data_IF_830406158523
#
_entry.id   IF_830406158523
#
_cell.length_a   1.000
_cell.length_b   1.000
_cell.length_c   1.000
_cell.angle_alpha   90.00
_cell.angle_beta   90.00
_cell.angle_gamma   90.00
#
_symmetry.space_group_name_H-M   'P 1'
#
loop_
_entity.id
_entity.type
_entity.pdbx_description
1 polymer ?
#
# COMPACT_ATOMS: atom_id res chain seq x y z
N UNK A 1 54.32 -1.80 -50.39
CA UNK A 1 55.37 -2.01 -49.26
C UNK A 1 54.94 -0.90 -48.84
N UNK A 2 54.47 -0.56 -47.56
CA UNK A 2 54.40 0.26 -46.32
C UNK A 2 55.59 -0.26 -45.46
N UNK A 3 56.76 0.26 -44.99
CA UNK A 3 57.39 0.62 -43.92
C UNK A 3 56.95 0.46 -42.56
N UNK A 4 58.03 -0.68 -41.96
CA UNK A 4 58.42 -0.57 -40.34
C UNK A 4 57.64 0.41 -39.87
N UNK A 5 57.32 -0.15 -38.22
CA UNK A 5 57.58 -0.10 -37.06
C UNK A 5 57.96 -1.33 -36.12
N UNK A 6 59.26 -1.26 -35.85
CA UNK A 6 60.06 -2.14 -34.95
C UNK A 6 60.09 -2.39 -33.64
N UNK A 7 59.68 -3.07 -33.08
CA UNK A 7 60.49 -3.85 -31.43
C UNK A 7 58.96 -3.15 -30.72
N UNK A 8 59.14 -3.95 -29.33
CA UNK A 8 60.25 -5.25 -28.50
C UNK A 8 59.19 -6.68 -28.01
N UNK A 9 59.71 -6.91 -27.34
CA UNK A 9 59.53 -8.05 -26.78
C UNK A 9 59.49 -8.86 -25.49
N UNK A 10 59.20 -9.44 -24.62
CA UNK A 10 57.87 -10.46 -24.71
C UNK A 10 57.11 -10.85 -23.54
N UNK A 11 56.93 -11.37 -22.49
CA UNK A 11 56.28 -12.22 -21.65
C UNK A 11 56.23 -11.71 -20.29
N UNK A 12 55.19 -12.87 -19.51
CA UNK A 12 54.96 -13.23 -18.64
C UNK A 12 54.46 -12.31 -17.72
N UNK A 13 53.17 -12.45 -16.68
CA UNK A 13 52.59 -13.28 -16.54
C UNK A 13 51.25 -13.42 -16.36
N UNK A 14 50.10 -14.49 -16.69
CA UNK A 14 49.08 -14.65 -16.14
C UNK A 14 48.52 -14.29 -14.68
N UNK A 15 47.80 -14.03 -14.22
CA UNK A 15 46.86 -14.45 -12.95
C UNK A 15 45.31 -14.05 -12.92
N UNK A 16 44.35 -14.70 -12.70
CA UNK A 16 43.48 -14.32 -12.35
C UNK A 16 42.82 -13.64 -10.97
N UNK A 17 42.52 -12.54 -10.58
CA UNK A 17 41.70 -12.68 -9.79
C UNK A 17 40.72 -11.14 -9.68
N UNK A 18 39.41 -11.69 -9.84
CA UNK A 18 38.49 -10.48 -9.67
C UNK A 18 38.72 -9.88 -8.51
N UNK A 19 38.82 -8.77 -8.10
CA UNK A 19 38.95 -8.03 -6.66
C UNK A 19 37.43 -7.78 -6.30
N UNK A 20 36.95 -8.56 -5.82
CA UNK A 20 35.43 -8.18 -5.05
C UNK A 20 35.47 -6.79 -4.89
N UNK A 21 34.82 -6.45 -5.12
CA UNK A 21 33.91 -4.43 -4.86
C UNK A 21 33.40 -4.97 -2.82
N UNK A 22 34.02 -3.76 -2.44
CA UNK A 22 33.91 -4.25 -0.99
C UNK A 22 33.04 -4.02 -0.83
N UNK A 23 31.95 -4.59 0.06
CA UNK A 23 30.99 -4.84 1.38
C UNK A 23 31.46 -3.47 2.11
N UNK A 24 31.43 -2.40 2.19
CA UNK A 24 31.37 -1.42 2.99
C UNK A 24 29.64 -1.67 3.88
N UNK A 25 30.05 -2.00 4.96
CA UNK A 25 28.73 -1.59 5.91
C UNK A 25 28.36 -1.02 5.78
N UNK A 26 26.92 -1.35 5.55
CA UNK A 26 25.98 0.21 5.76
C UNK A 26 25.48 0.19 7.38
N UNK A 27 26.07 0.98 8.04
CA UNK A 27 25.45 1.34 9.33
C UNK A 27 24.03 0.91 9.04
N UNK A 28 23.36 0.26 10.28
CA UNK A 28 22.26 -0.15 10.77
C UNK A 28 21.22 1.34 10.78
N UNK A 29 20.57 1.58 9.76
CA UNK A 29 19.20 2.22 9.72
C UNK A 29 18.23 1.51 9.83
N UNK A 30 18.25 1.34 11.19
CA UNK A 30 17.09 0.99 11.80
C UNK A 30 15.92 2.05 11.36
N UNK A 31 15.74 1.72 10.04
CA UNK A 31 14.40 2.79 9.57
C UNK A 31 12.98 2.66 10.47
N UNK A 32 12.41 3.67 11.39
CA UNK A 32 11.30 3.00 12.12
C UNK A 32 10.08 3.46 11.06
N UNK A 33 9.12 2.63 11.50
CA UNK A 33 8.06 2.12 10.10
C UNK A 33 7.35 3.41 9.58
N UNK A 34 7.54 3.72 8.23
CA UNK A 34 6.80 4.74 7.65
C UNK A 34 6.02 5.43 8.37
N UNK A 35 6.00 7.01 8.95
CA UNK A 35 6.44 7.47 9.94
C UNK A 35 4.90 7.44 11.26
N UNK A 36 4.79 6.85 11.86
CA UNK A 36 3.80 6.36 13.38
C UNK A 36 2.66 7.72 13.17
N UNK A 37 1.58 6.99 12.71
CA UNK A 37 0.61 8.00 12.36
C UNK A 37 0.35 8.60 13.66
N UNK A 38 0.46 9.59 14.17
CA UNK A 38 0.14 10.38 15.32
C UNK A 38 -1.25 10.62 15.06
N UNK A 39 -2.52 9.88 15.27
CA UNK A 39 -3.73 9.48 15.60
C UNK A 39 -3.42 11.11 16.70
N UNK A 40 -3.73 12.11 17.15
CA UNK A 40 -3.56 13.31 17.69
C UNK A 40 -4.98 12.81 18.42
N UNK A 41 -5.76 13.21 17.87
CA UNK A 41 -7.07 12.82 18.82
C UNK A 41 -8.80 12.27 18.13
N UNK A 42 -9.48 11.54 17.96
CA UNK A 42 -10.39 11.12 17.88
C UNK A 42 -11.13 12.06 17.83
N UNK A 43 -11.82 12.74 16.99
CA UNK A 43 -13.12 14.29 16.85
C UNK A 43 -13.98 14.02 17.40
N UNK A 44 -14.15 14.59 18.20
CA UNK A 44 -15.98 15.17 18.63
C UNK A 44 -16.46 16.37 18.39
N UNK A 45 -18.15 16.40 19.20
CA UNK A 45 -18.78 17.56 18.48
C UNK A 45 -19.18 17.72 17.01
N UNK A 46 -18.97 18.84 16.66
CA UNK A 46 -19.89 19.00 15.24
C UNK A 46 -18.83 18.73 14.40
N UNK A 47 -17.91 18.61 14.27
CA UNK A 47 -16.68 18.56 13.16
C UNK A 47 -17.11 16.81 13.55
N UNK A 48 -16.92 15.95 14.29
CA UNK A 48 -17.07 14.28 13.82
C UNK A 48 -18.50 14.39 13.56
N UNK A 49 -19.71 14.99 13.74
CA UNK A 49 -20.64 14.51 13.26
C UNK A 49 -20.68 15.13 11.61
N UNK A 50 -19.88 16.21 11.37
CA UNK A 50 -19.98 16.60 9.97
C UNK A 50 -19.10 15.62 9.25
N UNK A 51 -17.93 14.97 9.55
CA UNK A 51 -16.91 13.55 8.59
C UNK A 51 -17.76 12.38 8.82
N UNK A 52 -18.45 12.36 10.06
CA UNK A 52 -19.36 11.28 10.03
C UNK A 52 -20.48 11.05 8.66
N UNK A 53 -20.74 12.63 9.04
CA UNK A 53 -22.10 12.46 7.96
C UNK A 53 -21.40 12.58 6.40
N UNK A 54 -20.38 12.88 6.22
CA UNK A 54 -19.69 13.01 4.85
C UNK A 54 -19.15 11.42 4.34
N UNK A 55 -19.18 10.71 5.61
CA UNK A 55 -18.10 9.39 5.25
C UNK A 55 -19.65 8.87 4.77
N UNK A 56 -20.70 8.76 5.57
CA UNK A 56 -22.10 7.86 5.02
C UNK A 56 -22.72 8.50 3.55
N UNK A 57 -23.03 9.57 3.64
CA UNK A 57 -23.37 10.20 2.00
C UNK A 57 -22.28 9.41 1.20
N UNK A 58 -20.89 9.66 1.18
CA UNK A 58 -20.00 8.67 0.23
C UNK A 58 -20.26 7.42 0.29
N UNK A 59 -20.01 6.67 0.83
CA UNK A 59 -20.72 5.19 1.48
C UNK A 59 -22.07 4.78 0.56
N UNK A 60 -23.44 5.37 0.62
CA UNK A 60 -24.21 5.56 0.15
C UNK A 60 -24.20 5.90 -1.52
N UNK A 61 -23.66 6.64 -1.81
CA UNK A 61 -22.99 6.54 -3.22
C UNK A 61 -22.41 5.27 -3.51
N UNK A 62 -21.16 4.85 -3.04
CA UNK A 62 -20.82 3.70 -3.38
C UNK A 62 -21.53 2.45 -3.62
N UNK A 63 -22.22 2.30 -2.67
CA UNK A 63 -23.68 1.36 -2.86
C UNK A 63 -24.68 1.68 -4.13
N UNK A 64 -24.64 2.91 -3.98
CA UNK A 64 -25.45 3.43 -5.58
C UNK A 64 -24.70 2.97 -6.53
N UNK A 65 -23.73 3.29 -6.87
CA UNK A 65 -22.67 3.17 -7.76
C UNK A 65 -22.31 1.37 -8.11
N UNK A 66 -22.30 0.61 -7.31
CA UNK A 66 -22.35 -1.22 -7.18
C UNK A 66 -23.55 -1.37 -7.35
N UNK A 67 -24.63 -0.51 -7.68
CA UNK A 67 -26.16 -1.19 -8.03
C UNK A 67 -26.18 -0.89 -9.60
N UNK A 68 -26.11 0.38 -10.14
CA UNK A 68 -25.89 1.23 -11.30
C UNK A 68 -24.59 0.25 -12.14
N UNK A 69 -24.83 0.34 -13.33
CA UNK A 69 -23.57 -0.63 -14.65
C UNK A 69 -22.43 0.09 -15.10
N UNK A 70 -22.51 1.50 -14.51
CA UNK A 70 -21.27 2.72 -15.31
C UNK A 70 -19.78 2.58 -14.22
N UNK A 71 -20.00 1.73 -13.30
CA UNK A 71 -18.43 1.41 -12.49
C UNK A 71 -18.21 0.09 -12.45
N UNK A 72 -16.86 -0.05 -11.67
CA UNK A 72 -16.05 -1.22 -12.03
C UNK A 72 -17.00 -1.95 -10.76
N UNK A 73 -16.97 -3.18 -10.88
CA UNK A 73 -17.83 -4.42 -9.72
C UNK A 73 -17.08 -5.56 -9.86
N UNK A 74 -15.55 -5.37 -9.73
CA UNK A 74 -14.77 -6.72 -9.44
C UNK A 74 -14.82 -6.98 -8.12
N UNK A 75 -14.99 -8.44 -7.53
CA UNK A 75 -15.60 -8.93 -6.60
C UNK A 75 -15.25 -8.83 -5.33
N UNK A 76 -13.78 -8.15 -5.25
CA UNK A 76 -13.09 -7.56 -3.94
C UNK A 76 -13.32 -6.11 -3.85
N UNK A 77 -13.70 -5.02 -4.75
CA UNK A 77 -14.38 -4.14 -4.80
C UNK A 77 -16.09 -4.01 -4.05
N UNK A 78 -16.74 -4.87 -4.65
CA UNK A 78 -18.15 -5.72 -3.96
C UNK A 78 -18.06 -6.03 -2.59
N UNK A 79 -16.73 -6.86 -2.29
CA UNK A 79 -16.79 -7.36 -0.81
C UNK A 79 -16.58 -5.99 -0.01
N UNK A 80 -15.17 -5.26 -0.38
CA UNK A 80 -15.02 -3.69 0.45
C UNK A 80 -16.44 -2.88 0.34
N UNK A 81 -16.96 -2.58 -0.48
CA UNK A 81 -18.48 -1.70 -0.07
C UNK A 81 -19.17 -2.46 0.94
N UNK A 82 -19.22 -3.91 1.31
CA UNK A 82 -20.02 -4.78 1.89
C UNK A 82 -19.41 -4.64 3.31
N UNK A 83 -18.01 -4.79 3.34
CA UNK A 83 -17.47 -4.50 4.71
C UNK A 83 -17.52 -3.51 4.94
N UNK A 84 -17.25 -2.26 4.21
CA UNK A 84 -17.28 -0.86 4.70
C UNK A 84 -18.81 -0.35 5.25
N UNK A 85 -20.06 -0.98 4.96
CA UNK A 85 -21.19 -1.12 5.55
C UNK A 85 -21.61 -1.46 6.63
N UNK A 86 -20.97 -2.69 6.93
CA UNK A 86 -20.68 -3.88 8.15
C UNK A 86 -20.06 -3.28 9.13
N UNK A 87 -18.92 -2.16 8.44
CA UNK A 87 -18.36 -1.73 9.77
C UNK A 87 -19.05 -0.39 10.43
N UNK A 88 -19.86 0.10 9.24
CA UNK A 88 -20.75 1.82 9.62
C UNK A 88 -21.84 0.95 10.12
N UNK A 89 -22.79 0.05 10.15
CA UNK A 89 -23.85 -0.48 11.08
C UNK A 89 -22.69 -0.52 12.30
N UNK A 90 -21.75 -1.48 12.55
CA UNK A 90 -21.46 -2.11 14.12
C UNK A 90 -20.55 -0.78 14.34
N UNK A 91 -20.76 0.72 13.94
CA UNK A 91 -20.28 1.54 15.22
C UNK A 91 -18.15 1.52 14.61
N UNK A 92 -17.76 0.75 13.50
CA UNK A 92 -16.59 0.83 13.37
C UNK A 92 -15.91 1.25 13.03
N UNK A 93 -16.35 2.34 12.23
CA UNK A 93 -16.12 3.57 11.23
C UNK A 93 -15.77 5.13 12.45
N UNK A 94 -14.82 5.90 12.90
CA UNK A 94 -14.37 6.73 13.58
C UNK A 94 -13.56 7.66 12.44
N UNK A 95 -13.67 9.10 12.88
CA UNK A 95 -13.11 10.41 12.47
C UNK A 95 -11.32 10.60 13.65
N UNK A 96 -10.78 10.99 13.09
CA UNK A 96 -9.63 11.59 13.92
C UNK A 96 -8.89 12.59 13.30
N UNK A 97 -8.44 13.31 13.82
CA UNK A 97 -7.05 14.26 14.04
C UNK A 97 -5.90 13.79 13.34
N UNK A 98 -5.30 13.77 12.49
CA UNK A 98 -4.09 12.93 11.63
C UNK A 98 -2.68 14.22 11.22
N UNK A 99 -1.86 13.90 12.10
CA UNK A 99 -0.87 14.88 11.96
C UNK A 99 -0.11 14.37 10.74
N UNK A 100 -0.44 15.26 9.07
CA UNK A 100 0.06 15.12 7.78
C UNK A 100 0.08 13.88 7.53
N UNK A 101 -1.56 13.19 7.72
CA UNK A 101 -1.86 12.63 6.38
C UNK A 101 -2.56 12.65 5.56
N UNK A 102 -2.92 12.43 4.30
CA UNK A 102 -3.77 13.04 2.86
C UNK A 102 -4.67 11.75 3.08
N UNK A 103 -4.91 10.86 3.72
CA UNK A 103 -6.31 9.37 3.61
C UNK A 103 -6.39 9.11 5.02
N UNK A 104 -7.24 8.15 4.94
CA UNK A 104 -7.52 7.25 6.19
C UNK A 104 -6.53 6.09 6.74
N UNK A 105 -7.20 5.22 7.83
CA UNK A 105 -6.40 4.24 7.91
C UNK A 105 -7.22 3.30 8.48
N UNK A 106 -7.34 1.79 8.01
CA UNK A 106 -7.87 0.51 8.86
C UNK A 106 -6.46 0.26 9.57
N UNK A 107 -7.11 -0.48 10.61
CA UNK A 107 -6.50 -0.31 11.91
C UNK A 107 -5.56 -1.57 11.51
N UNK A 108 -5.77 -2.15 10.86
CA UNK A 108 -5.11 -3.91 10.32
C UNK A 108 -5.55 -4.53 11.22
N UNK A 109 -6.06 -4.82 11.98
CA UNK A 109 -6.31 -5.60 12.82
C UNK A 109 -7.99 -6.43 12.16
N UNK A 110 -8.54 -5.72 11.25
CA UNK A 110 -9.66 -5.36 10.93
C UNK A 110 -11.09 -4.78 11.71
N UNK A 111 -10.68 -4.86 12.82
CA UNK A 111 -11.89 -3.96 13.75
C UNK A 111 -12.21 -2.71 13.49
N UNK A 112 -11.57 -1.81 13.42
CA UNK A 112 -11.92 -0.02 13.29
C UNK A 112 -11.05 0.24 11.63
N UNK A 113 -12.22 1.27 11.21
CA UNK A 113 -11.75 2.27 10.06
C UNK A 113 -11.36 3.72 10.88
N UNK A 114 -10.18 4.02 10.49
CA UNK A 114 -9.86 5.66 10.89
C UNK A 114 -10.38 6.51 9.51
N UNK A 115 -11.19 7.63 9.52
CA UNK A 115 -10.95 8.62 8.66
C UNK A 115 -10.42 9.85 9.00
N UNK A 116 -10.01 10.52 8.28
CA UNK A 116 -9.19 11.65 8.21
C UNK A 116 -10.04 12.73 7.71
N UNK A 117 -11.03 13.46 9.05
CA UNK A 117 -11.61 14.39 8.86
C UNK A 117 -11.34 15.82 8.71
N UNK A 118 -10.03 15.97 8.72
CA UNK A 118 -9.38 17.50 8.86
C UNK A 118 -9.61 18.04 7.31
N UNK A 119 -9.76 17.57 6.61
CA UNK A 119 -10.61 17.61 4.79
C UNK A 119 -11.61 17.15 4.14
N UNK A 120 -12.56 17.85 3.58
CA UNK A 120 -13.30 16.42 3.08
C UNK A 120 -13.76 16.08 2.06
N UNK A 121 -11.67 16.26 1.17
CA UNK A 121 -10.98 15.47 0.03
C UNK A 121 -10.50 14.35 0.58
N UNK A 122 -10.78 13.73 1.54
CA UNK A 122 -10.27 12.07 1.98
C UNK A 122 -11.39 11.73 2.45
N UNK A 123 -12.85 12.38 2.39
CA UNK A 123 -13.87 11.58 2.34
C UNK A 123 -14.75 11.37 1.36
N UNK A 124 -13.66 11.19 -0.02
CA UNK A 124 -14.25 10.91 -1.21
C UNK A 124 -14.33 9.50 -1.30
N UNK A 125 -15.18 8.95 -2.84
CA UNK A 125 -15.18 7.69 -2.71
C UNK A 125 -14.18 6.65 -2.85
N UNK A 126 -13.16 7.30 -3.60
CA UNK A 126 -11.63 6.80 -3.12
C UNK A 126 -11.33 6.37 -2.91
N UNK A 127 -11.26 7.07 -1.27
CA UNK A 127 -10.64 7.57 -0.03
C UNK A 127 -11.44 6.05 0.61
N UNK A 128 -12.74 6.22 0.90
CA UNK A 128 -13.60 5.09 1.24
C UNK A 128 -13.41 3.51 1.14
N UNK A 129 -13.26 3.71 -0.24
CA UNK A 129 -12.86 2.30 -0.97
C UNK A 129 -11.46 1.89 -0.65
N UNK A 130 -10.74 2.70 -1.01
CA UNK A 130 -9.17 2.15 -0.03
C UNK A 130 -8.70 1.61 1.32
N UNK A 131 -9.85 2.40 2.13
CA UNK A 131 -9.72 1.36 3.15
C UNK A 131 -10.49 0.32 3.66
N UNK A 132 -11.52 0.49 3.03
CA UNK A 132 -12.56 -0.70 2.39
C UNK A 132 -12.00 -1.98 2.20
N UNK A 133 -10.92 -1.77 0.87
CA UNK A 133 -10.41 -2.70 0.68
C UNK A 133 -9.00 -3.24 1.52
N UNK A 134 -8.18 -2.52 2.46
CA UNK A 134 -7.63 -2.55 3.47
C UNK A 134 -8.61 -3.65 4.43
N UNK A 135 -9.74 -3.28 5.25
CA UNK A 135 -10.55 -4.27 5.71
C UNK A 135 -11.15 -5.20 5.22
N UNK A 136 -11.38 -5.36 3.95
CA UNK A 136 -11.68 -6.47 3.44
C UNK A 136 -10.56 -7.38 3.49
N UNK A 137 -9.20 -7.26 3.26
CA UNK A 137 -8.25 -8.00 2.97
C UNK A 137 -8.00 -8.65 4.35
N UNK A 138 -8.02 -7.53 5.35
CA UNK A 138 -7.38 -7.65 6.71
C UNK A 138 -8.61 -9.48 7.34
N UNK A 139 -9.84 -9.04 7.08
CA UNK A 139 -10.96 -10.14 6.76
C UNK A 139 -10.65 -11.23 6.46
N UNK A 140 -10.01 -11.27 5.51
CA UNK A 140 -9.87 -12.42 4.47
C UNK A 140 -8.37 -13.23 4.83
N UNK A 141 -7.72 -12.68 5.09
CA UNK A 141 -6.22 -13.22 6.09
C UNK A 141 -5.47 -12.61 7.43
N UNK A 142 -6.59 -13.07 8.48
CA UNK A 142 -6.91 -12.67 9.74
C UNK A 142 -5.47 -12.92 10.54
N UNK A 143 -4.98 -14.26 9.96
CA UNK A 143 -3.53 -14.59 10.72
C UNK A 143 -2.68 -13.57 10.53
N UNK A 144 -2.61 -13.27 9.15
CA UNK A 144 -1.21 -12.45 8.73
C UNK A 144 -1.86 -10.59 8.96
N UNK A 145 -2.82 -10.43 9.40
CA UNK A 145 -3.51 -8.94 9.64
C UNK A 145 -3.17 -8.74 11.13
N UNK A 146 -3.96 -9.72 11.67
CA UNK A 146 -3.61 -9.78 13.41
C UNK A 146 -1.61 -9.91 13.69
N UNK A 147 -1.13 -10.70 13.03
CA UNK A 147 0.54 -10.35 12.99
C UNK A 147 0.62 -8.93 13.17
N UNK A 148 0.22 -8.15 11.85
CA UNK A 148 0.84 -6.81 11.22
C UNK A 148 0.23 -6.15 12.38
N UNK A 149 -1.11 -5.66 12.75
CA UNK A 149 -1.85 -5.20 13.79
C UNK A 149 -1.10 -5.57 15.13
N UNK A 150 -0.21 -6.57 15.55
CA UNK A 150 0.49 -6.58 16.39
C UNK A 150 2.03 -6.00 16.30
N UNK A 151 2.46 -5.97 15.39
CA UNK A 151 3.93 -6.05 15.26
C UNK A 151 3.94 -3.75 15.16
N UNK A 152 2.68 -2.90 14.59
CA UNK A 152 2.50 -1.98 14.41
C UNK A 152 2.08 -1.62 16.57
N UNK A 153 1.03 -2.06 17.02
CA UNK A 153 0.69 -1.74 18.17
C UNK A 153 2.10 -1.60 19.07
N UNK A 154 3.01 -2.78 19.05
CA UNK A 154 4.14 -3.10 19.96
C UNK A 154 5.23 -2.11 19.50
N UNK A 155 4.79 -0.84 18.21
CA UNK A 155 5.77 -0.30 17.40
C UNK A 155 7.10 -0.62 17.30
N UNK A 156 6.87 -2.10 16.96
CA UNK A 156 8.42 -2.68 16.84
C UNK A 156 8.83 -2.60 15.34
N UNK A 157 10.28 -2.53 14.87
CA UNK A 157 10.54 -2.56 13.73
C UNK A 157 10.43 -4.05 12.99
N UNK A 158 10.00 -4.39 11.77
CA UNK A 158 10.22 -5.20 10.55
C UNK A 158 10.96 -5.34 10.83
N UNK A 159 11.98 -6.33 10.80
CA UNK A 159 13.36 -6.60 10.23
C UNK A 159 13.32 -8.12 8.78
N UNK A 160 13.27 -7.57 7.62
CA UNK A 160 13.55 -8.11 6.25
C UNK A 160 14.50 -9.59 6.24
N UNK A 161 15.00 -9.24 7.65
CA UNK A 161 16.26 -10.42 7.14
C UNK A 161 15.90 -11.61 7.64
N UNK A 162 14.15 -11.65 8.77
CA UNK A 162 13.51 -12.46 9.03
C UNK A 162 12.76 -12.82 8.43
N UNK A 163 12.93 -14.11 7.98
CA UNK A 163 10.98 -14.60 7.31
C UNK A 163 9.69 -14.21 7.81
N UNK A 164 9.47 -14.44 8.87
CA UNK A 164 8.10 -13.32 9.03
C UNK A 164 8.13 -12.26 8.97
N UNK A 165 8.55 -11.85 9.56
CA UNK A 165 8.97 -10.01 8.97
C UNK A 165 8.55 -9.53 7.89
N UNK A 166 9.35 -10.57 6.76
CA UNK A 166 9.74 -10.04 5.41
C UNK A 166 8.11 -10.61 4.61
N UNK A 167 7.45 -11.75 5.08
CA UNK A 167 6.14 -11.61 5.07
C UNK A 167 5.10 -10.69 5.26
N UNK A 168 5.69 -10.12 6.40
CA UNK A 168 4.48 -8.84 6.92
C UNK A 168 4.56 -7.63 6.14
N UNK A 169 5.80 -7.37 5.70
CA UNK A 169 6.10 -6.33 4.55
C UNK A 169 5.80 -6.61 3.05
N UNK A 170 5.52 -8.11 2.94
CA UNK A 170 4.95 -8.27 1.31
C UNK A 170 3.73 -8.10 1.94
N UNK A 171 2.81 -8.32 2.47
CA UNK A 171 1.72 -8.62 3.11
C UNK A 171 1.40 -6.90 2.72
N UNK A 172 1.62 -5.90 3.21
CA UNK A 172 1.40 -4.76 3.71
C UNK A 172 1.55 -4.20 1.83
N UNK A 173 2.26 -4.42 1.44
CA UNK A 173 2.71 -4.05 -0.29
C UNK A 173 1.65 -4.45 -1.07
N UNK A 174 1.40 -5.74 -0.62
CA UNK A 174 0.38 -6.08 -1.46
C UNK A 174 -1.25 -5.41 -0.82
N UNK A 175 -1.35 -5.61 -0.56
CA UNK A 175 -2.86 -4.85 0.81
C UNK A 175 -2.77 -3.06 -0.26
N UNK A 176 -1.36 -2.61 -0.04
CA UNK A 176 -1.67 -1.08 -0.27
C UNK A 176 -1.94 -1.13 -2.15
N UNK A 177 -0.88 -2.02 -2.82
CA UNK A 177 -1.35 -2.48 -4.15
C UNK A 177 -2.82 -2.14 -4.68
N UNK A 178 -3.46 -3.25 -3.86
CA UNK A 178 -4.68 -3.64 -4.27
C UNK A 178 -5.99 -2.76 -3.76
N UNK A 179 -5.77 -1.86 -2.26
CA UNK A 179 -6.56 -0.61 -2.18
C UNK A 179 -6.31 0.27 -3.09
N UNK A 180 -4.90 0.59 -3.68
CA UNK A 180 -5.02 1.98 -4.98
C UNK A 180 -5.23 1.37 -6.25
N UNK A 181 -5.45 0.33 -6.52
CA UNK A 181 -6.19 -0.35 -7.28
C UNK A 181 -7.61 -0.27 -7.96
N UNK A 182 -7.75 -0.29 -6.37
CA UNK A 182 -9.71 -0.82 -6.90
C UNK A 182 -9.73 0.78 -6.80
N UNK A 183 -9.33 2.05 -6.49
CA UNK A 183 -9.46 3.41 -7.14
C UNK A 183 -9.71 3.42 -8.66
N UNK A 184 -8.98 3.12 -9.26
CA UNK A 184 -8.41 2.85 -10.55
C UNK A 184 -9.65 1.61 -11.45
N UNK A 185 -9.92 0.59 -10.75
CA UNK A 185 -10.59 -0.24 -11.54
C UNK A 185 -12.22 0.21 -11.11
N UNK A 186 -12.62 0.75 -10.22
CA UNK A 186 -14.09 1.61 -9.81
C UNK A 186 -14.24 2.13 -10.38
N UNK A 187 -13.27 3.56 -11.05
CA UNK A 187 -13.58 4.50 -12.09
C UNK A 187 -13.51 4.47 -13.46
N UNK A 188 -13.08 2.85 -13.60
CA UNK A 188 -12.84 2.66 -15.28
C UNK A 188 -13.29 2.72 -16.04
N UNK A 189 -14.89 2.31 -15.67
CA UNK A 189 -15.96 2.40 -16.56
C UNK A 189 -16.71 3.71 -17.53
N UNK A 190 -16.42 4.63 -16.12
CA UNK A 190 -16.89 5.69 -16.49
C UNK A 190 -16.31 6.89 -17.15
N UNK A 191 -14.70 6.18 -17.52
CA UNK A 191 -14.28 6.42 -18.39
C UNK A 191 -14.13 7.14 -20.14
N UNK A 192 -14.17 8.16 -20.41
CA UNK A 192 -14.11 8.09 -21.94
C UNK A 192 -13.78 7.52 -22.86
N UNK A 193 -12.25 6.83 -21.89
CA UNK A 193 -11.46 5.70 -22.85
C UNK A 193 -11.03 4.93 -21.48
N UNK A 194 -11.25 3.19 -21.48
CA UNK A 194 -11.06 2.60 -20.74
C UNK A 194 -9.78 2.53 -20.63
N UNK A 195 -9.21 2.61 -19.52
CA UNK A 195 -8.08 1.78 -19.42
C UNK A 195 -7.54 0.41 -19.36
N UNK A 196 -6.50 0.38 -19.90
CA UNK A 196 -5.90 -1.30 -20.52
C UNK A 196 -5.67 -1.71 -18.79
N UNK A 197 -5.35 -2.96 -18.73
CA UNK A 197 -4.77 -3.74 -17.40
C UNK A 197 -3.20 -3.07 -16.98
N UNK A 198 -2.30 -3.06 -17.81
CA UNK A 198 -1.14 -2.80 -17.68
C UNK A 198 -0.98 -1.17 -17.71
N UNK A 199 -1.67 -0.43 -17.80
CA UNK A 199 -2.11 1.16 -17.38
C UNK A 199 -2.18 1.23 -16.45
N UNK A 200 -3.60 0.71 -15.93
CA UNK A 200 -3.66 0.48 -14.76
C UNK A 200 -2.74 0.25 -13.62
N UNK A 201 -2.01 -1.02 -13.56
CA UNK A 201 -0.40 -1.61 -12.91
C UNK A 201 0.24 -0.50 -12.68
N UNK A 202 0.91 0.25 -14.01
CA UNK A 202 1.61 1.18 -14.20
C UNK A 202 1.52 2.20 -12.74
N UNK A 203 0.10 2.67 -13.04
CA UNK A 203 -0.11 4.01 -12.22
C UNK A 203 -0.09 3.37 -10.61
N UNK A 204 -0.58 2.43 -10.21
CA UNK A 204 -0.97 1.56 -9.26
C UNK A 204 0.43 1.62 -9.06
N UNK A 205 1.62 0.89 -9.71
CA UNK A 205 2.92 0.95 -8.85
C UNK A 205 3.64 2.31 -9.26
N UNK A 206 2.94 3.40 -10.06
CA UNK A 206 3.80 5.02 -9.44
C UNK A 206 3.29 5.43 -8.13
N UNK A 207 2.43 5.21 -7.85
CA UNK A 207 1.96 5.38 -6.59
C UNK A 207 2.37 5.50 -4.99
N UNK A 208 3.16 7.04 -5.06
CA UNK A 208 4.08 6.91 -3.62
C UNK A 208 4.21 5.84 -2.55
N UNK A 209 3.36 5.46 -2.10
CA UNK A 209 2.75 4.68 -1.21
C UNK A 209 2.88 3.40 -1.59
N UNK A 210 2.43 2.80 -2.48
CA UNK A 210 2.84 1.22 -3.41
C UNK A 210 4.22 1.45 -3.15
N UNK A 211 5.15 2.15 -4.35
CA UNK A 211 6.10 2.10 -4.41
C UNK A 211 6.81 1.81 -3.47
N UNK A 212 7.05 3.20 -1.81
CA UNK A 212 7.56 3.19 -0.83
C UNK A 212 7.79 1.41 0.09
N UNK A 213 6.55 1.10 -0.11
CA UNK A 213 6.08 -0.11 0.56
C UNK A 213 6.98 -1.44 -0.56
N UNK A 214 6.55 -1.25 -1.36
CA UNK A 214 7.31 -2.45 -2.64
C UNK A 214 8.36 -2.37 -2.69
N UNK A 215 9.53 -1.21 -2.28
CA UNK A 215 10.86 -0.70 -2.64
C UNK A 215 11.18 -1.58 -1.40
N UNK A 216 10.88 -1.62 -0.38
CA UNK A 216 11.28 -1.87 1.16
C UNK A 216 11.65 -3.82 1.04
N UNK A 217 10.45 -4.33 0.41
CA UNK A 217 10.76 -5.52 -0.23
C UNK A 217 11.37 -6.23 -1.41
N UNK A 218 11.89 -5.35 -2.06
CA UNK A 218 12.79 -5.19 -3.06
C UNK A 218 13.91 -5.26 -2.78
N UNK A 219 14.23 -4.45 -1.96
CA UNK A 219 15.41 -4.61 -1.14
C UNK A 219 16.07 -6.11 -0.56
N UNK A 220 15.20 -6.81 -0.34
CA UNK A 220 15.60 -8.63 -0.10
C UNK A 220 15.07 -9.86 -0.90
N UNK A 221 14.05 -8.94 -2.12
CA UNK A 221 13.20 -10.44 -2.79
C UNK A 221 13.20 -9.04 -4.05
N UNK A 222 13.50 -9.13 -4.92
CA UNK A 222 13.60 -8.62 -6.10
C UNK A 222 12.56 -9.24 -7.13
N UNK A 223 11.87 -9.92 -7.09
CA UNK A 223 10.68 -11.00 -7.45
C UNK A 223 9.55 -11.16 -6.98
N UNK A 224 9.00 -10.15 -6.03
CA UNK A 224 8.26 -9.88 -5.43
C UNK A 224 7.44 -9.04 -5.96
N UNK A 225 5.96 -9.40 -6.63
CA UNK A 225 5.11 -8.23 -7.64
C UNK A 225 3.87 -8.53 -6.80
N UNK A 226 3.04 -7.53 -6.45
CA UNK A 226 2.17 -7.19 -5.21
C UNK A 226 1.11 -7.86 -6.20
N UNK A 227 0.71 -7.70 -7.61
CA UNK A 227 -0.70 -8.01 -8.09
C UNK A 227 -0.22 -9.24 -8.48
N UNK A 228 0.73 -10.02 -8.47
CA UNK A 228 0.45 -11.81 -8.34
C UNK A 228 0.67 -12.42 -7.14
N UNK A 229 1.28 -11.60 -5.88
CA UNK A 229 1.29 -12.16 -4.88
C UNK A 229 0.53 -12.85 -4.01
N UNK A 230 0.31 -14.17 -3.31
CA UNK A 230 -0.84 -14.34 -2.39
C UNK A 230 -0.51 -14.72 -1.23
N UNK A 231 -0.65 -13.89 -0.23
CA UNK A 231 -0.47 -13.99 1.41
C UNK A 231 -0.55 -15.51 2.11
#
# INVERSE_FOLDING_TARGET
MYDRLNNAMIPVSANNKAASPFFKPVNNIIQRMPAIIQRKMEMTGNDAAHCMQKAEETLRKLETNMQGNSYGKQDYITGAVKMLRSKWDAKKIKCYHFDGMVHGEDDYSGDEIWLDGDNDNFLDEGTLLHEGVHAYQASQHKDIAAKYASALNTQRPLDPTKPADLKLLKWKAWTEYWAYRAKYDYFNPTRKQAMKEDEIDKLVMDTPDVRKSTAKVWEFDQSFIPKTYNP
#
